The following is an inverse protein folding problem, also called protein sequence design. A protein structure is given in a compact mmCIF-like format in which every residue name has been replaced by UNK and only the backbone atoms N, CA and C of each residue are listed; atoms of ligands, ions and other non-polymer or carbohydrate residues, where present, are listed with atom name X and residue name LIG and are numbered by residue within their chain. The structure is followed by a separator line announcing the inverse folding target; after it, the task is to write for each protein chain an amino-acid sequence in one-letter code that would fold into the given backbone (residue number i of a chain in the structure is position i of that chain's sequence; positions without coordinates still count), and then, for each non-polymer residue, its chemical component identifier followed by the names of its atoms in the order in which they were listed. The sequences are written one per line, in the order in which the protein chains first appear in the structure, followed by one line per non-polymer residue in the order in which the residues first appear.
data_IF_621426025358
#
_entry.id   IF_621426025358
#
_cell.length_a   1.000
_cell.length_b   1.000
_cell.length_c   1.000
_cell.angle_alpha   90.00
_cell.angle_beta   90.00
_cell.angle_gamma   90.00
#
_symmetry.space_group_name_H-M   'P 1'
#
loop_
_entity.id
_entity.type
_entity.pdbx_description
1 polymer ?
#
# COMPACT_ATOMS: atom_id res chain seq x y z
N UNK A 1 -17.94 -1.78 -20.88
CA UNK A 1 -17.99 -1.27 -19.62
C UNK A 1 -16.63 -1.35 -19.22
N UNK A 2 -15.33 -0.34 -18.76
CA UNK A 2 -14.11 -1.07 -17.92
C UNK A 2 -14.63 -1.63 -16.53
N UNK A 3 -14.08 -2.10 -16.06
CA UNK A 3 -14.82 -2.56 -14.29
C UNK A 3 -13.91 -1.15 -13.88
N UNK A 4 -13.41 -0.36 -13.93
CA UNK A 4 -12.85 0.95 -13.48
C UNK A 4 -13.67 2.09 -13.31
N UNK A 5 -14.70 2.33 -14.05
CA UNK A 5 -15.76 3.21 -14.86
C UNK A 5 -16.24 3.49 -12.86
N UNK A 6 -16.37 2.81 -12.22
CA UNK A 6 -17.47 2.70 -10.98
C UNK A 6 -16.66 3.45 -9.44
N UNK A 7 -15.32 3.41 -9.49
CA UNK A 7 -14.47 3.98 -8.38
C UNK A 7 -14.89 5.50 -8.79
N UNK A 8 -16.52 5.49 -8.57
CA UNK A 8 -16.86 6.85 -7.90
C UNK A 8 -16.11 7.59 -6.93
N UNK A 9 -15.94 9.15 -6.68
CA UNK A 9 -15.07 9.52 -5.74
C UNK A 9 -16.52 9.30 -4.34
N UNK A 10 -16.27 8.36 -4.08
CA UNK A 10 -16.77 7.95 -2.07
C UNK A 10 -15.77 9.01 -1.48
N UNK A 11 -16.69 9.62 -0.45
CA UNK A 11 -16.03 10.69 0.33
C UNK A 11 -15.32 10.14 1.40
N UNK A 12 -14.32 10.31 2.15
CA UNK A 12 -14.11 9.55 3.22
C UNK A 12 -14.70 9.70 4.33
N UNK A 13 -15.30 8.99 5.18
CA UNK A 13 -16.12 9.03 6.65
C UNK A 13 -15.68 9.98 7.40
N UNK A 14 -16.51 10.80 7.89
CA UNK A 14 -16.35 11.40 9.07
C UNK A 14 -15.53 11.24 9.42
N UNK A 15 -14.85 11.72 10.50
CA UNK A 15 -14.08 11.36 11.64
C UNK A 15 -14.77 11.63 13.05
N UNK A 16 -15.15 11.29 13.93
CA UNK A 16 -15.57 11.57 15.21
C UNK A 16 -14.48 11.42 16.04
N UNK A 17 -13.83 12.01 17.20
CA UNK A 17 -12.72 11.89 18.33
C UNK A 17 -13.29 10.55 18.74
N UNK A 18 -12.49 9.38 18.94
CA UNK A 18 -13.43 8.42 19.61
C UNK A 18 -11.34 7.74 20.02
N UNK A 19 -11.37 7.22 21.24
CA UNK A 19 -10.77 6.18 21.85
C UNK A 19 -11.43 5.19 21.59
N UNK A 20 -10.68 3.97 21.43
CA UNK A 20 -10.71 2.48 21.48
C UNK A 20 -9.60 1.76 21.90
N UNK A 21 -10.15 0.71 23.18
CA UNK A 21 -9.17 0.07 23.61
C UNK A 21 -8.92 -1.10 23.20
N UNK A 22 -7.60 -1.53 23.30
CA UNK A 22 -6.85 -2.44 22.27
C UNK A 22 -7.09 -3.81 23.21
N UNK A 23 -6.86 -5.13 22.51
CA UNK A 23 -7.29 -6.04 23.94
C UNK A 23 -5.41 -6.87 24.71
N UNK A 24 -4.62 -5.29 24.36
CA UNK A 24 -3.20 -5.67 24.68
C UNK A 24 -3.31 -4.36 25.93
N UNK A 25 -4.24 -3.71 26.76
CA UNK A 25 -4.28 -2.60 27.50
C UNK A 25 -3.73 -1.08 26.47
N UNK A 26 -3.42 -1.18 25.24
CA UNK A 26 -3.20 0.19 24.00
C UNK A 26 -4.85 0.39 23.90
N UNK A 27 -4.20 1.85 24.06
CA UNK A 27 -5.76 2.84 23.38
C UNK A 27 -5.50 3.71 21.54
N UNK A 28 -6.50 3.37 20.73
CA UNK A 28 -6.03 3.68 19.67
C UNK A 28 -6.96 5.05 19.15
N UNK A 29 -6.22 6.31 19.45
CA UNK A 29 -6.95 7.58 19.13
C UNK A 29 -7.33 8.06 17.82
N UNK A 30 -8.45 7.94 17.43
CA UNK A 30 -8.96 8.61 16.43
C UNK A 30 -8.95 10.31 16.01
N UNK A 31 -8.36 11.00 15.54
CA UNK A 31 -7.75 12.22 16.17
C UNK A 31 -8.59 13.07 14.60
N UNK A 32 -9.60 13.70 14.62
CA UNK A 32 -10.30 14.37 13.36
C UNK A 32 -9.67 15.77 12.78
N UNK A 33 -8.97 16.66 14.25
CA UNK A 33 -8.52 17.94 13.39
C UNK A 33 -7.00 17.76 13.92
N UNK A 34 -6.44 16.84 12.48
CA UNK A 34 -4.85 16.72 12.07
C UNK A 34 -4.14 18.61 12.28
N UNK A 35 -3.49 18.60 12.72
CA UNK A 35 -2.51 19.82 12.32
C UNK A 35 -2.42 20.00 11.10
N UNK A 36 -2.35 21.18 10.24
CA UNK A 36 -2.16 21.20 9.44
C UNK A 36 -0.27 21.42 9.07
N UNK A 37 0.45 21.94 9.71
CA UNK A 37 1.87 22.39 9.65
C UNK A 37 2.50 21.59 10.11
N UNK A 38 3.24 21.06 9.53
CA UNK A 38 4.34 19.62 9.84
C UNK A 38 4.99 19.60 10.65
N UNK A 39 5.34 20.71 12.15
CA UNK A 39 5.75 20.92 12.91
C UNK A 39 4.59 20.21 14.54
N UNK A 40 3.66 21.04 14.26
CA UNK A 40 2.45 20.65 14.93
C UNK A 40 2.27 19.23 14.63
N UNK A 41 1.79 18.64 13.64
CA UNK A 41 1.60 17.03 13.58
C UNK A 41 3.00 16.30 14.33
N UNK A 42 3.89 16.82 14.36
CA UNK A 42 5.14 16.07 15.06
C UNK A 42 4.58 16.18 16.37
N UNK A 43 4.33 17.32 17.00
CA UNK A 43 4.13 17.94 18.69
C UNK A 43 2.60 16.85 18.68
N UNK A 44 1.95 16.87 18.25
CA UNK A 44 0.93 15.81 17.98
C UNK A 44 1.21 14.12 18.44
N UNK A 45 2.20 13.66 17.89
CA UNK A 45 2.18 12.13 17.77
C UNK A 45 3.65 12.02 18.85
N UNK A 46 4.08 13.02 19.17
CA UNK A 46 4.97 13.35 20.37
C UNK A 46 4.37 12.10 21.82
N UNK A 47 5.24 11.52 22.28
CA UNK A 47 4.45 10.70 23.11
C UNK A 47 3.38 9.81 22.62
N UNK A 48 3.06 9.07 21.55
CA UNK A 48 2.35 8.28 20.67
C UNK A 48 3.33 7.04 20.87
N UNK A 49 3.00 5.76 20.97
CA UNK A 49 3.79 4.66 20.60
C UNK A 49 4.26 4.63 18.64
N UNK A 50 3.10 4.57 18.35
CA UNK A 50 2.69 4.87 16.97
C UNK A 50 1.40 5.47 16.68
N UNK A 51 2.15 6.16 15.08
CA UNK A 51 0.97 6.73 14.67
C UNK A 51 0.73 6.55 13.50
N UNK A 52 -0.49 7.42 12.62
CA UNK A 52 -0.32 7.01 11.35
C UNK A 52 -1.24 8.52 11.16
N UNK A 53 -0.86 9.00 10.03
CA UNK A 53 -1.97 10.19 9.02
C UNK A 53 -2.53 9.20 7.64
N UNK A 54 -3.97 9.48 7.39
CA UNK A 54 -4.41 9.31 6.56
C UNK A 54 -4.90 10.49 5.43
N UNK A 55 -5.28 10.05 4.40
CA UNK A 55 -6.27 11.08 3.73
C UNK A 55 -5.85 11.08 1.81
N UNK A 56 -6.91 12.16 1.21
CA UNK A 56 -6.15 12.20 0.19
C UNK A 56 -5.08 12.74 -0.44
N UNK A 57 -4.63 12.37 -1.48
CA UNK A 57 -2.61 12.38 -2.13
C UNK A 57 -3.03 13.85 -2.91
N UNK A 58 -2.57 14.80 -2.60
CA UNK A 58 -2.40 16.51 -3.46
C UNK A 58 -1.44 16.26 -4.32
N UNK A 59 0.02 15.80 -4.36
CA UNK A 59 1.06 15.83 -4.94
C UNK A 59 0.74 14.94 -6.26
N UNK A 60 -0.21 14.34 -6.43
CA UNK A 60 -0.58 13.53 -8.36
C UNK A 60 -0.32 14.21 -9.06
N UNK A 61 -0.26 13.80 -10.38
CA UNK A 61 -0.20 14.77 -11.52
C UNK A 61 -1.84 15.48 -12.07
N UNK A 62 -1.88 16.25 -12.93
CA UNK A 62 -3.34 16.72 -12.91
C UNK A 62 -3.96 15.51 -13.71
N UNK A 63 -3.00 14.94 -14.91
CA UNK A 63 -4.00 13.64 -15.97
C UNK A 63 -4.22 12.06 -14.61
N UNK A 64 -4.05 12.24 -13.50
CA UNK A 64 -4.16 11.14 -12.57
C UNK A 64 -5.67 11.53 -12.33
N UNK A 65 -6.16 9.89 -13.26
CA UNK A 65 -7.81 9.86 -13.23
C UNK A 65 -8.45 9.82 -11.92
N UNK A 66 -8.11 9.15 -10.74
CA UNK A 66 -8.49 9.11 -9.24
C UNK A 66 -7.68 9.84 -8.11
N UNK A 67 -8.51 10.36 -7.15
CA UNK A 67 -7.51 10.63 -5.78
C UNK A 67 -7.20 9.32 -4.94
N UNK A 68 -5.83 8.51 -5.01
CA UNK A 68 -5.64 8.41 -4.32
C UNK A 68 -5.46 8.55 -2.29
N UNK A 69 -5.94 7.61 -1.62
CA UNK A 69 -5.91 8.05 -0.53
C UNK A 69 -4.30 7.04 -0.20
N UNK A 70 -3.59 8.38 0.22
CA UNK A 70 -2.05 8.70 1.08
C UNK A 70 -2.26 7.82 2.96
N UNK A 71 -1.15 7.90 2.90
CA UNK A 71 -0.86 7.43 4.04
C UNK A 71 0.41 7.29 4.76
N UNK A 72 1.04 7.99 5.96
CA UNK A 72 2.20 7.81 6.60
C UNK A 72 2.09 6.99 7.64
N UNK A 73 2.40 5.43 8.31
CA UNK A 73 2.67 5.29 9.29
C UNK A 73 3.97 4.90 10.48
N UNK A 74 3.60 4.99 11.30
CA UNK A 74 5.34 5.40 11.86
C UNK A 74 5.39 4.97 13.46
N UNK A 75 6.70 4.65 14.46
CA UNK A 75 6.81 4.97 15.49
C UNK A 75 6.92 6.21 15.61
N UNK A 76 6.61 6.69 17.28
CA UNK A 76 7.07 8.18 17.65
C UNK A 76 8.79 7.99 18.00
N UNK A 77 9.32 7.02 18.74
CA UNK A 77 10.59 6.76 19.04
C UNK A 77 11.55 7.63 18.21
N UNK A 78 10.98 7.03 16.21
CA UNK A 78 12.23 6.92 15.40
C UNK A 78 12.09 8.35 15.27
N UNK A 79 11.24 9.51 15.83
CA UNK A 79 11.07 11.00 15.81
C UNK A 79 12.30 11.63 16.38
N UNK A 80 13.08 10.84 17.52
CA UNK A 80 13.93 11.32 18.10
C UNK A 80 15.16 11.15 17.87
N UNK A 81 15.04 10.06 16.96
CA UNK A 81 16.79 9.27 16.38
C UNK A 81 16.86 9.65 14.78
N UNK A 82 17.16 8.99 14.15
CA UNK A 82 17.77 9.23 12.22
C UNK A 82 16.45 9.76 11.72
N UNK A 83 15.40 9.10 12.05
CA UNK A 83 14.25 9.97 10.85
C UNK A 83 14.04 11.46 11.50
N UNK A 84 13.93 11.73 12.74
CA UNK A 84 14.03 13.28 13.57
C UNK A 84 15.23 13.85 12.54
N UNK A 85 16.26 13.26 12.55
CA UNK A 85 17.53 14.38 11.43
C UNK A 85 17.19 14.04 9.81
N UNK A 86 16.32 13.48 9.47
CA UNK A 86 15.66 13.74 8.50
C UNK A 86 14.80 14.21 8.47
N UNK A 87 14.18 15.57 9.13
CA UNK A 87 12.63 16.29 9.01
C UNK A 87 12.96 16.21 7.61
N UNK A 88 13.76 16.77 6.42
CA UNK A 88 13.18 17.69 5.19
C UNK A 88 12.55 15.87 4.75
N UNK A 89 13.03 14.71 4.95
CA UNK A 89 11.81 13.65 3.75
C UNK A 89 10.81 13.13 5.04
N UNK A 90 10.72 13.32 6.17
CA UNK A 90 9.75 13.05 7.09
C UNK A 90 8.20 14.21 6.51
N UNK A 91 8.53 15.70 6.53
CA UNK A 91 7.96 16.66 5.95
C UNK A 91 7.54 16.49 5.07
N UNK A 92 8.47 16.19 3.63
CA UNK A 92 8.10 15.77 2.05
C UNK A 92 7.24 15.14 2.17
N UNK A 93 7.46 13.75 2.20
CA UNK A 93 6.47 12.51 2.66
C UNK A 93 5.14 12.90 3.35
N UNK A 94 4.62 14.01 4.40
CA UNK A 94 3.86 14.20 4.70
C UNK A 94 3.34 15.27 4.01
N UNK A 95 3.72 16.10 3.12
CA UNK A 95 3.01 17.41 2.33
C UNK A 95 2.49 16.50 1.36
N UNK A 96 2.63 15.05 0.88
CA UNK A 96 2.31 15.00 -0.08
C UNK A 96 0.42 14.19 -0.02
N UNK A 97 0.14 14.61 1.59
CA UNK A 97 -1.46 14.28 2.05
C UNK A 97 -1.76 14.98 2.52
N UNK A 98 -3.23 15.45 1.97
CA UNK A 98 -4.20 16.17 2.82
C UNK A 98 -4.94 15.26 3.74
N UNK A 99 -4.52 15.65 5.24
CA UNK A 99 -4.89 14.81 6.39
C UNK A 99 -5.95 14.61 6.79
N UNK A 100 -6.80 13.34 6.32
CA UNK A 100 -8.22 13.46 6.53
C UNK A 100 -8.13 12.89 8.44
N UNK A 101 -7.54 12.07 8.61
CA UNK A 101 -7.52 11.60 10.03
C UNK A 101 -5.56 11.77 10.73
N UNK A 102 -6.09 11.55 11.78
CA UNK A 102 -4.90 11.36 12.49
C UNK A 102 -5.04 10.29 13.32
N UNK A 103 -4.29 8.85 13.56
CA UNK A 103 -4.52 8.35 14.66
C UNK A 103 -3.36 8.08 15.41
N UNK A 104 -3.36 7.82 16.79
CA UNK A 104 -2.44 7.31 17.75
C UNK A 104 -2.72 6.44 18.69
N UNK A 105 -1.58 5.65 18.71
CA UNK A 105 -1.55 4.48 19.68
C UNK A 105 -0.88 4.78 20.73
N UNK A 106 -1.51 4.95 22.14
CA UNK A 106 -1.12 5.27 23.05
C UNK A 106 -0.96 3.91 24.46
N UNK A 107 -0.47 4.10 24.82
CA UNK A 107 0.11 2.73 26.22
C UNK A 107 0.50 3.33 27.79
N UNK A 108 -0.20 3.02 28.54
CA UNK A 108 0.45 3.04 29.99
C UNK A 108 2.29 2.91 29.87
N UNK A 109 2.14 1.71 29.35
CA UNK A 109 3.52 0.83 29.53
C UNK A 109 4.37 1.18 27.89
N UNK A 110 5.52 1.06 27.89
CA UNK A 110 6.19 0.52 26.83
C UNK A 110 6.42 -1.01 26.23
N UNK A 111 5.99 -0.65 24.69
CA UNK A 111 5.91 -1.72 24.18
C UNK A 111 7.32 -2.43 24.01
N UNK A 112 7.77 -3.59 23.98
CA UNK A 112 8.89 -4.24 23.64
C UNK A 112 9.21 -3.69 22.48
N UNK A 113 10.87 -3.29 22.10
CA UNK A 113 10.90 -2.92 20.45
C UNK A 113 11.15 -3.53 19.84
N UNK A 114 11.36 -4.45 19.62
CA UNK A 114 11.26 -5.95 18.68
C UNK A 114 9.59 -6.16 18.37
N UNK A 115 8.78 -6.04 19.31
CA UNK A 115 7.27 -6.50 19.19
C UNK A 115 6.86 -5.85 18.49
N UNK A 116 6.91 -3.82 18.61
CA UNK A 116 6.73 -2.44 18.22
C UNK A 116 6.60 -2.28 16.71
N UNK A 117 7.91 -3.54 16.36
CA UNK A 117 8.73 -3.23 15.01
C UNK A 117 7.63 -4.09 13.45
N UNK A 118 7.61 -4.78 14.90
CA UNK A 118 6.58 -6.52 14.04
C UNK A 118 5.32 -5.69 13.93
N UNK A 119 4.82 -4.92 14.87
CA UNK A 119 3.53 -4.71 14.72
C UNK A 119 3.04 -3.36 13.56
N UNK A 120 4.31 -2.54 13.47
CA UNK A 120 4.48 -1.38 12.93
C UNK A 120 4.07 -1.79 11.10
N UNK A 121 5.28 -3.32 10.79
CA UNK A 121 5.41 -3.81 9.65
C UNK A 121 4.16 -4.65 9.58
N UNK A 122 3.68 -4.88 10.07
CA UNK A 122 2.17 -5.84 9.88
C UNK A 122 0.85 -4.55 9.75
N UNK A 123 0.88 -3.32 10.48
CA UNK A 123 0.13 -2.23 10.00
C UNK A 123 0.20 -1.80 8.68
N UNK A 124 1.45 -1.77 8.20
CA UNK A 124 2.11 -1.59 7.05
C UNK A 124 1.72 -2.07 5.93
N UNK A 125 1.61 -3.15 6.08
CA UNK A 125 1.55 -4.78 5.09
C UNK A 125 0.25 -5.05 4.79
N UNK A 126 -0.48 -4.90 5.69
CA UNK A 126 -1.97 -4.76 5.75
C UNK A 126 -2.48 -3.64 4.77
N UNK A 127 -2.22 -2.27 5.25
CA UNK A 127 -3.03 -1.27 4.83
C UNK A 127 -2.45 -1.19 3.19
N UNK A 128 -1.28 -1.09 2.83
CA UNK A 128 -1.06 -1.01 1.87
C UNK A 128 -0.63 -2.10 0.80
N UNK A 129 -1.00 -3.38 1.26
CA UNK A 129 -0.75 -4.43 0.52
C UNK A 129 -1.80 -5.40 0.28
N UNK A 130 -2.43 -5.88 1.74
CA UNK A 130 -3.21 -6.76 1.86
C UNK A 130 -4.95 -5.97 1.48
N UNK A 131 -5.48 -5.05 2.37
CA UNK A 131 -6.53 -4.21 2.14
C UNK A 131 -6.04 -3.43 0.68
N UNK A 132 -5.34 -2.85 0.29
CA UNK A 132 -4.67 -2.41 -0.25
C UNK A 132 -5.19 -0.53 -0.51
N UNK A 133 -5.72 -0.10 0.64
CA UNK A 133 -6.61 1.27 1.34
C UNK A 133 -5.32 2.11 1.39
N UNK A 134 -4.24 2.01 1.70
CA UNK A 134 -3.45 3.32 1.63
C UNK A 134 -2.12 3.25 0.49
N UNK A 135 -1.79 4.47 -0.05
CA UNK A 135 -0.61 4.67 -0.51
C UNK A 135 0.23 5.08 0.24
N UNK A 136 1.14 4.53 0.75
CA UNK A 136 2.14 4.74 1.88
C UNK A 136 3.19 5.45 1.54
N UNK A 137 3.77 6.09 1.98
CA UNK A 137 4.32 7.56 2.01
C UNK A 137 6.01 7.07 2.68
N UNK A 138 6.05 5.95 3.85
CA UNK A 138 7.21 5.28 4.04
C UNK A 138 6.77 4.05 4.01
N UNK A 139 8.25 3.27 3.72
CA UNK A 139 8.38 2.01 3.52
C UNK A 139 9.78 1.26 4.06
N UNK A 140 9.85 1.50 5.85
CA UNK A 140 11.08 0.91 6.72
C UNK A 140 10.79 0.53 7.41
N UNK A 141 11.22 -0.87 7.46
CA UNK A 141 11.11 -1.56 8.97
C UNK A 141 11.94 -2.72 8.99
N UNK A 142 12.38 -2.41 10.07
CA UNK A 142 13.49 -3.64 10.05
C UNK A 142 12.84 -4.81 11.40
N UNK A 143 11.84 -5.62 10.47
CA UNK A 143 10.58 -6.40 11.07
C UNK A 143 11.35 -8.01 10.71
N UNK A 144 12.00 -7.82 10.02
CA UNK A 144 12.53 -9.47 9.76
C UNK A 144 13.50 -9.68 11.04
N UNK A 145 14.52 -8.83 11.32
CA UNK A 145 15.72 -9.10 11.89
C UNK A 145 14.81 -9.03 13.66
N UNK A 146 13.88 -8.39 14.11
CA UNK A 146 12.76 -7.95 15.18
C UNK A 146 12.05 -9.48 15.14
N UNK A 147 11.45 -9.86 14.34
CA UNK A 147 10.66 -11.28 14.31
C UNK A 147 11.82 -12.24 14.99
N UNK A 148 13.14 -12.43 14.28
CA UNK A 148 13.93 -13.31 14.91
C UNK A 148 14.02 -13.37 16.12
N UNK A 149 14.14 -12.43 16.92
CA UNK A 149 14.09 -12.35 18.23
C UNK A 149 13.08 -12.56 19.02
N UNK A 150 11.98 -12.99 18.46
CA UNK A 150 10.91 -12.87 19.49
C UNK A 150 10.65 -14.13 19.33
N UNK A 151 9.78 -15.01 20.36
CA UNK A 151 9.57 -16.23 20.31
C UNK A 151 7.99 -16.20 20.00
N UNK A 152 7.59 -17.82 19.36
CA UNK A 152 6.65 -17.74 18.68
C UNK A 152 5.35 -16.91 19.16
N UNK A 153 5.02 -16.79 20.17
CA UNK A 153 3.54 -16.10 21.20
C UNK A 153 3.49 -15.01 20.68
N UNK A 154 5.19 -14.32 21.17
CA UNK A 154 5.10 -12.97 21.27
C UNK A 154 4.78 -12.46 19.47
N UNK A 155 5.78 -13.10 18.69
CA UNK A 155 5.35 -12.87 17.66
C UNK A 155 4.15 -12.88 16.87
N UNK A 156 3.41 -13.77 17.36
CA UNK A 156 1.52 -13.86 17.02
C UNK A 156 1.10 -13.22 17.53
N UNK A 157 1.15 -12.54 19.25
CA UNK A 157 0.68 -11.79 19.15
C UNK A 157 0.44 -10.36 18.83
N UNK A 158 2.07 -9.91 18.71
CA UNK A 158 2.40 -8.73 17.82
C UNK A 158 1.96 -8.30 16.00
N UNK A 159 1.47 -9.80 15.71
CA UNK A 159 1.15 -9.88 14.27
C UNK A 159 -0.31 -9.51 14.51
N UNK A 160 -1.25 -9.83 15.24
CA UNK A 160 -2.66 -10.13 15.66
C UNK A 160 -3.00 -8.47 15.72
N UNK A 161 -2.34 -7.84 16.73
CA UNK A 161 -2.28 -6.64 17.17
C UNK A 161 -2.20 -5.73 16.01
N UNK A 162 -0.80 -5.99 15.28
CA UNK A 162 -0.86 -4.88 14.02
C UNK A 162 -2.04 -4.96 12.99
N UNK A 163 -2.87 -6.62 13.05
CA UNK A 163 -3.89 -6.92 12.11
C UNK A 163 -5.29 -6.09 12.32
N UNK A 164 -5.37 -5.83 13.73
CA UNK A 164 -6.74 -5.20 14.58
C UNK A 164 -6.64 -3.59 14.27
N UNK A 165 -5.45 -3.16 14.44
CA UNK A 165 -4.93 -1.89 14.20
C UNK A 165 -5.44 -1.79 12.79
N UNK A 166 -4.52 -2.12 11.95
CA UNK A 166 -5.04 -2.26 10.69
C UNK A 166 -6.24 -2.05 9.84
N UNK A 167 -7.11 -3.25 10.40
CA UNK A 167 -8.54 -3.30 10.57
C UNK A 167 -9.18 -2.18 10.93
N UNK A 168 -9.32 -1.24 12.23
CA UNK A 168 -9.55 -0.25 12.71
C UNK A 168 -9.68 0.90 12.11
N UNK A 169 -8.22 1.11 11.44
CA UNK A 169 -7.50 2.02 10.79
C UNK A 169 -8.38 2.30 9.37
N UNK A 170 -8.77 0.85 8.41
CA UNK A 170 -9.78 1.33 7.38
C UNK A 170 -10.75 0.72 7.68
N UNK A 171 -11.48 0.19 8.37
CA UNK A 171 -12.87 0.24 8.42
C UNK A 171 -13.11 2.19 9.25
N UNK A 172 -12.65 2.46 9.81
CA UNK A 172 -13.16 4.09 10.80
C UNK A 172 -12.57 5.02 10.24
N UNK A 173 -11.14 4.95 9.58
CA UNK A 173 -10.45 6.46 9.19
C UNK A 173 -10.99 6.10 7.76
N UNK A 174 -10.77 5.18 7.19
CA UNK A 174 -11.12 4.88 5.60
C UNK A 174 -12.41 4.62 4.71
N UNK A 175 -13.24 3.97 5.85
CA UNK A 175 -14.72 3.92 5.30
C UNK A 175 -14.37 2.42 4.44
N UNK A 176 -13.38 1.88 4.88
CA UNK A 176 -13.33 0.39 3.48
C UNK A 176 -12.84 0.98 2.67
N UNK A 177 -12.28 2.33 2.53
CA UNK A 177 -11.60 2.80 1.42
C UNK A 177 -10.37 1.46 0.71
N UNK A 178 -10.80 1.43 -0.72
CA UNK A 178 -9.32 1.24 -1.18
C UNK A 178 -9.31 1.61 -2.61
N UNK A 179 -7.77 2.15 -2.05
CA UNK A 179 -7.03 2.17 -3.69
C UNK A 179 -7.91 1.33 -4.90
N UNK A 180 -7.81 2.20 -6.10
CA UNK A 180 -7.76 1.86 -7.14
C UNK A 180 -6.54 0.75 -7.91
N UNK A 181 -5.98 1.59 -7.53
CA UNK A 181 -4.15 0.75 -7.37
C UNK A 181 -3.66 0.59 -6.21
N UNK A 182 -2.53 0.00 -6.42
CA UNK A 182 -1.37 -0.40 -5.26
C UNK A 182 -0.62 0.54 -4.78
N UNK A 183 0.01 0.69 -3.61
CA UNK A 183 0.27 1.71 -2.92
C UNK A 183 1.89 2.53 -3.92
N UNK A 184 2.07 3.72 -3.89
CA UNK A 184 2.97 4.55 -4.73
C UNK A 184 4.72 3.65 -4.20
N UNK A 185 5.35 3.46 -5.09
CA UNK A 185 6.81 2.33 -5.42
C UNK A 185 7.37 3.73 -5.03
N UNK A 186 8.74 3.23 -4.70
CA UNK A 186 9.81 4.15 -4.90
C UNK A 186 10.22 4.40 -6.25
N UNK A 187 10.13 3.12 -7.26
CA UNK A 187 10.34 3.17 -8.61
C UNK A 187 9.56 2.74 -9.51
N UNK A 188 9.60 2.95 -10.94
CA UNK A 188 8.48 2.11 -11.61
C UNK A 188 8.66 0.38 -11.93
N UNK A 189 9.39 0.17 -11.51
CA UNK A 189 10.11 -1.47 -11.53
C UNK A 189 9.15 -2.32 -10.31
N UNK A 190 9.08 -1.34 -9.11
CA UNK A 190 8.49 -1.96 -7.75
C UNK A 190 7.10 -1.45 -7.91
N UNK A 191 6.63 -0.40 -8.41
CA UNK A 191 4.98 -0.09 -8.88
C UNK A 191 4.84 -1.17 -9.70
N UNK A 192 5.32 -1.56 -10.76
CA UNK A 192 4.64 -2.77 -11.82
C UNK A 192 4.75 -3.77 -10.81
N UNK A 193 5.88 -4.58 -10.10
CA UNK A 193 5.65 -5.50 -9.57
C UNK A 193 4.45 -5.58 -8.11
N UNK A 194 3.94 -4.39 -7.94
CA UNK A 194 2.87 -4.38 -7.05
C UNK A 194 1.77 -4.46 -7.72
N UNK A 195 1.48 -3.58 -8.89
CA UNK A 195 0.65 -3.83 -9.55
C UNK A 195 0.34 -5.19 -10.06
N UNK A 196 1.26 -5.98 -10.53
CA UNK A 196 1.19 -7.46 -11.01
C UNK A 196 0.75 -8.05 -9.76
N UNK A 197 1.21 -7.98 -8.46
CA UNK A 197 0.71 -9.34 -7.25
C UNK A 197 -0.39 -8.82 -6.69
N UNK A 198 -0.81 -7.57 -7.09
CA UNK A 198 -2.27 -7.02 -6.85
C UNK A 198 -3.38 -7.90 -7.83
N UNK A 199 -2.99 -7.82 -9.22
CA UNK A 199 -3.81 -8.31 -10.00
C UNK A 199 -3.92 -10.12 -9.57
N UNK A 200 -2.54 -10.38 -9.31
CA UNK A 200 -2.55 -11.85 -9.05
C UNK A 200 -2.99 -12.16 -7.62
N UNK A 201 -3.52 -11.18 -6.91
CA UNK A 201 -3.70 -11.57 -5.23
C UNK A 201 -5.57 -11.39 -5.07
N UNK A 202 -5.96 -10.12 -5.74
CA UNK A 202 -7.09 -9.44 -5.77
C UNK A 202 -7.95 -9.83 -6.98
N UNK A 203 -7.74 -10.10 -7.91
CA UNK A 203 -8.27 -9.88 -8.88
C UNK A 203 -8.08 -11.66 -10.12
N UNK A 204 -7.62 -12.41 -9.06
CA UNK A 204 -6.77 -13.67 -9.32
C UNK A 204 -6.24 -14.10 -10.91
N UNK A 205 -5.34 -13.03 -11.40
CA UNK A 205 -5.32 -12.91 -12.58
C UNK A 205 -3.78 -12.41 -13.07
N UNK A 206 -3.38 -12.75 -14.27
CA UNK A 206 -2.36 -12.47 -14.89
C UNK A 206 -2.76 -10.87 -15.64
N UNK A 207 -1.52 -10.07 -16.12
CA UNK A 207 -1.89 -8.65 -16.85
C UNK A 207 -0.63 -8.93 -17.82
N UNK A 208 -0.87 -8.03 -18.79
CA UNK A 208 0.03 -7.74 -19.81
C UNK A 208 0.59 -6.61 -20.15
N UNK A 209 1.57 -6.40 -20.86
CA UNK A 209 2.57 -5.50 -20.60
C UNK A 209 1.81 -4.23 -21.22
N UNK A 210 0.29 -4.20 -22.01
CA UNK A 210 0.47 -2.89 -22.48
C UNK A 210 -1.15 -2.77 -21.05
N UNK A 211 -1.53 -3.31 -20.64
CA UNK A 211 -2.20 -2.78 -19.29
C UNK A 211 -1.51 -2.28 -17.85
N UNK A 212 -0.06 -3.29 -17.68
CA UNK A 212 0.77 -2.49 -17.16
C UNK A 212 0.97 -1.31 -17.31
N UNK A 213 1.58 -0.79 -18.49
CA UNK A 213 1.95 0.42 -18.90
C UNK A 213 0.62 1.59 -18.61
N UNK A 214 -0.40 0.63 -18.58
CA UNK A 214 -1.71 1.85 -18.93
C UNK A 214 -2.23 2.00 -17.06
N UNK A 215 -1.73 1.08 -16.26
CA UNK A 215 -1.87 1.03 -15.09
C UNK A 215 -0.81 1.89 -14.67
N UNK A 216 0.48 1.83 -14.58
CA UNK A 216 1.91 2.08 -14.61
C UNK A 216 0.99 4.33 -14.51
N UNK A 217 0.76 4.44 -15.77
CA UNK A 217 0.30 5.76 -16.45
C UNK A 217 -0.45 6.23 -15.16
N UNK A 218 -1.64 5.27 -15.14
CA UNK A 218 -2.69 6.16 -13.81
C UNK A 218 -2.31 5.85 -13.24
N UNK A 219 -0.92 5.86 -12.41
CA UNK A 219 -0.52 5.97 -10.91
C UNK A 219 0.01 7.13 -11.25
N UNK A 220 1.01 7.79 -12.32
CA UNK A 220 1.82 8.77 -12.11
C UNK A 220 2.87 8.48 -12.52
N UNK A 221 3.28 7.11 -12.44
CA UNK A 221 4.47 6.22 -12.75
C UNK A 221 4.94 6.67 -14.17
N UNK A 222 5.94 7.67 -14.65
CA UNK A 222 6.05 7.36 -16.05
C UNK A 222 7.03 5.85 -16.33
N UNK A 223 6.88 5.68 -17.68
CA UNK A 223 7.54 4.34 -18.18
C UNK A 223 9.04 4.69 -17.86
N UNK A 224 9.79 5.21 -17.83
CA UNK A 224 11.11 6.35 -17.99
C UNK A 224 11.88 5.90 -16.82
N UNK A 225 10.96 5.35 -15.65
CA UNK A 225 11.46 4.75 -14.69
C UNK A 225 12.25 5.33 -13.18
N UNK A 226 11.98 6.90 -14.19
CA UNK A 226 12.48 8.16 -12.76
C UNK A 226 11.05 8.75 -12.11
N UNK A 227 10.35 8.71 -10.94
CA UNK A 227 9.60 8.82 -10.22
C UNK A 227 9.98 10.22 -9.19
N UNK A 228 9.11 11.14 -8.91
CA UNK A 228 9.76 11.87 -7.72
C UNK A 228 9.90 11.47 -6.09
N UNK A 229 9.41 10.19 -5.81
CA UNK A 229 9.33 9.58 -4.64
C UNK A 229 10.80 9.19 -4.40
N UNK A 230 11.95 9.49 -4.65
CA UNK A 230 13.14 9.33 -4.30
C UNK A 230 13.47 9.51 -2.43
N UNK A 231 12.71 8.57 -1.52
CA UNK A 231 13.34 8.27 -0.62
C UNK A 231 12.82 6.75 0.45
N UNK A 232 12.79 5.58 -0.18
CA UNK A 232 13.09 4.78 0.48
C UNK A 232 14.08 3.47 0.27
N UNK A 233 15.25 3.85 0.89
CA UNK A 233 16.42 3.05 -0.19
C UNK A 233 16.49 1.55 0.09
N UNK A 234 16.95 0.78 -0.92
CA UNK A 234 17.43 -0.59 -1.39
C UNK A 234 16.22 -1.66 -0.31
N UNK A 235 16.06 -2.07 -1.65
CA UNK A 235 15.15 -3.48 -0.92
C UNK A 235 14.96 -5.35 -2.29
N UNK A 236 14.63 -4.45 -2.88
CA UNK A 236 13.69 -5.46 -4.45
C UNK A 236 14.98 -6.06 -4.89
N UNK A 237 16.26 -4.66 -5.29
CA UNK A 237 17.35 -5.83 -6.04
C UNK A 237 18.42 -6.45 -5.24
N UNK A 238 18.73 -6.22 -4.13
CA UNK A 238 19.03 -6.70 -2.87
C UNK A 238 18.36 -7.87 -2.45
N UNK A 239 17.47 -8.27 -2.24
CA UNK A 239 16.28 -9.25 -2.23
C UNK A 239 16.09 -9.73 -2.95
N UNK A 240 15.83 -9.69 -4.51
CA UNK A 240 15.85 -10.58 -5.25
C UNK A 240 16.94 -11.35 -5.66
N UNK A 241 17.69 -10.48 -5.77
CA UNK A 241 19.69 -11.48 -5.33
C UNK A 241 19.79 -12.25 -4.03
N UNK A 242 18.98 -11.76 -2.99
CA UNK A 242 19.65 -12.51 -2.07
C UNK A 242 18.49 -13.86 -1.58
N UNK A 243 18.29 -13.64 -2.40
CA UNK A 243 16.49 -14.65 -2.28
C UNK A 243 16.41 -16.17 -3.31
N UNK A 244 16.89 -15.85 -4.76
CA UNK A 244 17.04 -16.12 -5.76
C UNK A 244 15.56 -16.19 -6.50
N UNK A 245 14.50 -15.92 -6.11
CA UNK A 245 13.26 -16.09 -6.15
C UNK A 245 12.58 -14.57 -6.71
N UNK A 246 12.39 -14.57 -7.88
CA UNK A 246 11.65 -13.26 -8.98
C UNK A 246 10.49 -13.08 -8.25
N UNK A 247 9.78 -11.86 -8.01
CA UNK A 247 8.75 -11.44 -7.36
C UNK A 247 7.19 -11.79 -8.35
N UNK A 248 7.53 -11.91 -9.35
CA UNK A 248 6.27 -11.96 -10.56
C UNK A 248 7.23 -13.28 -11.74
N UNK A 249 6.57 -13.51 -12.64
CA UNK A 249 6.66 -14.82 -13.40
C UNK A 249 6.34 -13.66 -14.19
N UNK A 250 6.61 -14.12 -15.81
CA UNK A 250 6.49 -13.66 -17.58
C UNK A 250 6.20 -15.04 -18.20
N UNK A 251 5.37 -14.84 -18.81
CA UNK A 251 4.94 -15.97 -19.45
C UNK A 251 4.49 -15.45 -20.87
N UNK A 252 4.85 -16.37 -22.30
CA UNK A 252 4.27 -16.01 -23.18
C UNK A 252 2.69 -16.48 -23.31
N UNK A 253 1.79 -16.09 -23.73
CA UNK A 253 0.24 -16.42 -23.86
C UNK A 253 -0.55 -15.41 -25.14
N UNK A 254 -1.13 -15.95 -26.09
CA UNK A 254 -1.76 -15.44 -26.91
C UNK A 254 -1.06 -14.25 -27.88
N UNK A 255 0.21 -14.37 -28.19
CA UNK A 255 0.94 -13.58 -28.42
C UNK A 255 1.65 -12.50 -28.08
N UNK A 256 1.09 -12.34 -25.95
CA UNK A 256 1.57 -11.67 -25.38
C UNK A 256 2.65 -11.77 -24.30
N UNK A 257 2.99 -11.30 -23.51
CA UNK A 257 3.53 -11.12 -22.62
C UNK A 257 2.62 -11.14 -21.16
N UNK A 258 2.62 -12.24 -20.18
CA UNK A 258 1.69 -12.06 -19.63
C UNK A 258 2.57 -12.35 -18.01
N UNK A 259 1.73 -11.04 -17.26
CA UNK A 259 3.00 -11.45 -15.75
C UNK A 259 1.85 -11.62 -14.49
N UNK A 260 2.36 -12.39 -14.00
CA UNK A 260 1.64 -13.11 -12.75
C UNK A 260 2.87 -13.17 -11.53
N UNK A 261 1.95 -12.92 -9.70
CA UNK A 261 3.08 -13.18 -8.84
C UNK A 261 3.47 -14.89 -8.99
N UNK A 262 4.45 -15.05 -8.10
CA UNK A 262 4.50 -16.48 -7.76
C UNK A 262 3.91 -17.44 -7.45
N UNK A 263 3.30 -16.55 -6.56
CA UNK A 263 2.03 -17.30 -5.66
C UNK A 263 0.60 -17.42 -6.12
N UNK A 264 0.27 -17.43 -7.54
CA UNK A 264 -0.40 -17.37 -8.18
C UNK A 264 0.04 -18.33 -9.16
N UNK A 265 -1.17 -19.85 -9.34
CA UNK A 265 -0.27 -20.90 -10.44
C UNK A 265 -0.62 -20.38 -11.64
N UNK A 266 0.07 -20.74 -12.83
CA UNK A 266 0.17 -19.84 -14.11
C UNK A 266 -1.20 -20.39 -14.64
N UNK A 267 -2.04 -21.22 -14.66
CA UNK A 267 -3.16 -22.16 -15.35
C UNK A 267 -4.32 -21.34 -15.07
N UNK A 268 -4.16 -20.32 -13.66
CA UNK A 268 -5.29 -19.76 -12.80
C UNK A 268 -4.84 -18.60 -13.42
N UNK A 269 -3.82 -17.82 -13.49
CA UNK A 269 -3.21 -16.71 -13.58
C UNK A 269 -3.93 -16.03 -15.63
N UNK A 270 -3.53 -17.71 -16.48
CA UNK A 270 -3.81 -17.17 -17.84
C UNK A 270 -4.96 -17.34 -17.96
N UNK A 271 -6.08 -18.49 -17.07
CA UNK A 271 -7.39 -18.16 -17.21
C UNK A 271 -8.37 -17.00 -16.55
N UNK A 272 -7.84 -16.30 -15.81
CA UNK A 272 -8.03 -15.19 -15.15
C UNK A 272 -7.90 -14.29 -16.28
N UNK A 273 -6.71 -14.26 -16.94
CA UNK A 273 -6.52 -13.09 -17.89
C UNK A 273 -7.44 -13.48 -19.24
N UNK A 274 -7.68 -14.53 -19.41
CA UNK A 274 -8.51 -14.90 -20.83
C UNK A 274 -10.19 -14.29 -20.68
N UNK A 275 -10.54 -14.62 -19.74
CA UNK A 275 -11.79 -14.02 -18.67
C UNK A 275 -11.91 -12.47 -18.90
N UNK A 276 -11.05 -11.52 -18.43
CA UNK A 276 -10.48 -10.07 -18.47
C UNK A 276 -10.80 -10.02 -19.87
N UNK A 277 -9.96 -10.94 -20.84
CA UNK A 277 -9.67 -10.30 -21.79
C UNK A 277 -9.99 -11.33 -23.30
N UNK A 278 -11.40 -11.37 -23.75
CA UNK A 278 -12.69 -12.36 -23.99
C UNK A 278 -11.78 -12.34 -25.50
N UNK A 279 -11.16 -13.48 -26.68
CA UNK A 279 -11.02 -12.99 -28.27
C UNK A 279 -12.96 -12.84 -28.57
N UNK A 280 -12.68 -11.78 -29.42
CA UNK A 280 -13.92 -11.62 -29.72
C UNK A 280 -14.10 -12.85 -30.57
N UNK A 281 -15.48 -13.93 -30.86
CA UNK A 281 -15.79 -14.86 -31.88
C UNK A 281 -14.78 -14.57 -33.44
N UNK A 282 -14.13 -15.30 -33.70
CA UNK A 282 -13.51 -15.17 -35.82
C UNK A 282 -14.93 -15.07 -35.49
N UNK A 283 -15.07 -13.51 -36.68
CA UNK A 283 -16.18 -13.31 -38.22
C UNK A 283 -16.06 -14.96 -38.84
N UNK A 284 -17.21 -15.47 -38.97
CA UNK A 284 -16.82 -16.14 -39.70
C UNK A 284 -16.34 -15.94 -40.83
N UNK A 285 -16.00 -16.50 -41.44
CA UNK A 285 -14.98 -15.84 -42.84
C UNK A 285 -15.91 -15.94 -43.99
N UNK A 286 -17.08 -16.89 -43.88
CA UNK A 286 -18.09 -17.32 -44.82
C UNK A 286 -19.28 -15.75 -44.85
N UNK A 287 -18.85 -14.67 -44.59
CA UNK A 287 -19.89 -13.73 -45.15
C UNK A 287 -19.38 -12.27 -45.68
N UNK A 288 -18.10 -12.50 -46.00
CA UNK A 288 -16.84 -11.34 -46.81
C UNK A 288 -17.14 -11.52 -48.20
N UNK A 289 -18.00 -12.54 -48.46
CA UNK A 289 -17.74 -13.48 -50.33
C UNK A 289 -19.13 -12.90 -50.99
N UNK A 290 -20.12 -12.33 -49.98
CA UNK A 290 -21.21 -12.36 -50.79
C UNK A 290 -21.78 -10.53 -50.50
N UNK A 291 -21.08 -9.93 -51.08
CA UNK A 291 -21.33 -8.69 -51.12
C UNK A 291 -20.47 -7.92 -52.73
#
# INVERSE_FOLDING_TARGET
MHPLDHVAHRPLPDITARQIPLHDGGVLHFVPQVPFAAALRRAAVDGSTLYAFVGPRIDLPPTAQSPFIGGYVGKSDALTGRAGTSWRYWVLAQRAIDPHAMILLHRSQPYDPDELSVTEARVIARLATDMGSLALTNTHSSAQTAAARLTPQRLAAAVTLGDTIAQLIWTRALGCWENPWPAPAPNCREAATRIIQRASKLERRGIDLMELCARLEANGYPSAGSTRWRSVRRDIADREQRTGSPRAHAVAHRGRIIFHATTLPTGVALSGYDAAHPIPPRANATQVLAG
#
